data_IF_056790445933
#
_entry.id   IF_056790445933
#
_cell.length_a   1.000
_cell.length_b   1.000
_cell.length_c   1.000
_cell.angle_alpha   90.00
_cell.angle_beta   90.00
_cell.angle_gamma   90.00
#
_symmetry.space_group_name_H-M   'P 1'
#
loop_
_entity.id
_entity.type
_entity.pdbx_description
1 polymer ?
#
# COMPACT_ATOMS: atom_id res chain seq x y z
N UNK A 1 -10.88 9.51 -2.70
CA UNK A 1 -10.41 7.73 -2.29
C UNK A 1 -9.12 8.05 -1.62
N UNK A 2 -9.37 7.31 -0.13
CA UNK A 2 -8.21 7.48 0.73
C UNK A 2 -6.76 6.88 0.51
N UNK A 3 -5.37 6.63 0.46
CA UNK A 3 -4.58 6.12 0.49
C UNK A 3 -5.03 4.70 0.65
N UNK A 4 -5.49 4.18 1.88
CA UNK A 4 -5.67 3.43 2.38
C UNK A 4 -6.72 2.44 1.10
N UNK A 5 -7.46 3.25 1.13
CA UNK A 5 -8.52 2.53 0.16
C UNK A 5 -7.74 1.64 -1.06
N UNK A 6 -6.94 2.83 -1.58
CA UNK A 6 -6.18 2.36 -2.96
C UNK A 6 -5.30 1.16 -2.72
N UNK A 7 -4.41 1.32 -1.77
CA UNK A 7 -3.56 0.19 -1.37
C UNK A 7 -4.38 -0.91 -1.25
N UNK A 8 -5.60 -1.22 -0.39
CA UNK A 8 -6.34 -2.18 -0.09
C UNK A 8 -7.26 -2.58 -1.71
N UNK A 9 -7.00 -1.93 -2.54
CA UNK A 9 -7.91 -1.98 -3.79
C UNK A 9 -7.17 -2.72 -4.89
N UNK A 10 -5.50 -1.97 -4.92
CA UNK A 10 -4.67 -2.74 -5.84
C UNK A 10 -4.67 -4.30 -5.12
N UNK A 11 -4.34 -4.54 -3.46
CA UNK A 11 -3.76 -5.57 -2.98
C UNK A 11 -5.82 -6.57 -3.70
N UNK A 12 -6.42 -6.40 -3.16
CA UNK A 12 -7.64 -7.33 -3.92
C UNK A 12 -7.50 -7.77 -5.25
N UNK A 13 -7.09 -6.49 -6.23
CA UNK A 13 -6.70 -6.85 -7.78
C UNK A 13 -5.69 -7.69 -8.07
N UNK A 14 -4.61 -7.68 -7.45
CA UNK A 14 -3.64 -8.93 -7.44
C UNK A 14 -3.92 -10.43 -6.69
N UNK A 15 -5.06 -10.15 -6.14
CA UNK A 15 -5.83 -11.79 -5.18
C UNK A 15 -5.15 -11.85 -3.78
N UNK A 16 -3.93 -10.82 -3.41
CA UNK A 16 -3.20 -11.35 -2.22
C UNK A 16 -4.08 -10.84 -1.24
N UNK A 17 -3.53 -12.03 0.27
CA UNK A 17 -3.95 -11.64 1.37
C UNK A 17 -3.26 -10.23 2.01
N UNK A 18 -3.79 -9.83 2.95
CA UNK A 18 -2.98 -8.56 3.85
C UNK A 18 -1.68 -9.53 4.70
N UNK A 19 -1.34 -10.73 4.86
CA UNK A 19 -0.12 -11.67 5.39
C UNK A 19 0.75 -11.80 4.31
N UNK A 20 0.02 -11.91 2.85
CA UNK A 20 1.37 -11.84 1.99
C UNK A 20 2.16 -10.58 1.29
N UNK A 21 1.63 -9.26 1.48
CA UNK A 21 1.67 -8.17 1.68
C UNK A 21 2.40 -7.75 2.86
N UNK A 22 2.04 -8.10 4.06
CA UNK A 22 3.06 -7.90 5.35
C UNK A 22 4.31 -8.49 5.53
N UNK A 23 4.34 -9.48 4.94
CA UNK A 23 5.61 -10.53 4.28
C UNK A 23 6.74 -9.70 3.92
N UNK A 24 5.90 -9.19 2.77
CA UNK A 24 6.81 -9.09 1.30
C UNK A 24 7.71 -7.20 1.88
N UNK A 25 6.41 -6.95 2.95
CA UNK A 25 7.11 -5.54 3.76
C UNK A 25 7.84 -5.72 4.73
N UNK A 26 8.44 -6.85 5.18
CA UNK A 26 8.81 -7.45 6.07
C UNK A 26 8.23 -6.61 7.74
N UNK A 27 7.10 -6.59 7.92
CA UNK A 27 6.27 -6.20 8.46
C UNK A 27 5.46 -7.21 9.04
N UNK A 28 4.54 -6.96 10.37
CA UNK A 28 3.70 -7.92 10.56
C UNK A 28 2.22 -7.22 10.18
N UNK A 29 1.42 -8.19 9.42
CA UNK A 29 -0.01 -8.17 9.43
C UNK A 29 -0.91 -6.93 10.29
N UNK A 30 -0.31 -6.81 11.70
CA UNK A 30 -1.45 -5.97 12.53
C UNK A 30 -1.17 -4.57 11.79
N UNK A 31 0.23 -4.22 11.85
CA UNK A 31 0.84 -3.00 10.98
C UNK A 31 -0.13 -2.47 9.61
N UNK A 32 0.21 -3.74 9.02
CA UNK A 32 -0.21 -3.68 7.51
C UNK A 32 -1.64 -3.44 7.58
N UNK A 33 -2.74 -3.87 8.41
CA UNK A 33 -4.04 -3.96 8.49
C UNK A 33 -4.48 -2.51 9.03
N UNK A 34 -3.47 -1.65 9.88
CA UNK A 34 -3.88 0.08 10.36
C UNK A 34 -3.22 0.29 9.15
N UNK A 35 -3.09 -0.01 7.61
CA UNK A 35 -2.20 1.06 7.12
C UNK A 35 -3.82 1.10 6.13
N UNK A 36 -4.14 -0.35 5.70
CA UNK A 36 -5.59 -0.60 4.77
C UNK A 36 -6.69 -0.10 6.03
N UNK A 37 -6.83 0.55 7.10
CA UNK A 37 -8.11 1.02 7.68
C UNK A 37 -7.93 2.16 7.96
N UNK A 38 -6.84 3.19 7.34
CA UNK A 38 -6.63 4.91 7.78
C UNK A 38 -5.91 4.71 9.38
N UNK A 39 -5.86 3.98 9.98
CA UNK A 39 -5.11 3.87 11.25
C UNK A 39 -3.80 4.40 11.62
N UNK A 40 -3.24 4.21 10.44
CA UNK A 40 -1.49 4.34 9.95
C UNK A 40 -1.47 5.20 8.73
N UNK A 41 -0.48 5.89 8.72
CA UNK A 41 -0.32 6.80 7.37
C UNK A 41 1.36 5.75 6.74
N UNK A 42 0.74 5.43 5.58
CA UNK A 42 1.98 4.49 4.59
C UNK A 42 3.13 5.43 4.83
N UNK A 43 4.55 4.78 5.16
CA UNK A 43 5.93 5.68 5.10
C UNK A 43 6.00 5.64 3.46
N UNK A 44 7.01 6.46 3.25
CA UNK A 44 7.55 6.70 1.57
C UNK A 44 8.15 4.99 2.04
N UNK A 45 8.89 4.44 2.41
CA UNK A 45 9.44 3.13 1.87
C UNK A 45 8.60 2.13 1.47
N UNK A 46 7.48 2.41 2.29
CA UNK A 46 5.90 1.33 2.66
C UNK A 46 5.42 1.29 0.71
N UNK A 47 5.49 2.47 0.43
CA UNK A 47 4.95 3.21 -0.44
C UNK A 47 5.53 2.77 -2.20
N UNK A 48 7.20 2.56 -1.90
CA UNK A 48 8.31 2.45 -2.75
C UNK A 48 8.02 0.86 -2.09
N UNK A 49 7.95 0.15 -1.11
CA UNK A 49 8.05 -1.39 -1.51
C UNK A 49 6.70 -2.25 -2.19
N UNK A 50 5.50 -1.62 -2.01
CA UNK A 50 4.36 -1.77 -2.90
C UNK A 50 4.47 -1.69 -4.16
N UNK A 51 5.17 -0.28 -4.67
CA UNK A 51 4.91 0.06 -5.95
C UNK A 51 5.69 -0.97 -7.10
N UNK A 52 7.05 -1.37 -6.53
CA UNK A 52 8.03 -2.12 -6.72
C UNK A 52 7.31 -3.45 -6.76
N UNK A 53 6.54 -4.06 -5.76
CA UNK A 53 6.13 -5.31 -6.06
C UNK A 53 4.69 -5.48 -6.89
N UNK A 54 4.14 -3.88 -7.07
CA UNK A 54 3.01 -4.36 -7.89
C UNK A 54 3.14 -4.15 -9.28
N UNK A 55 4.44 -3.92 -9.43
CA UNK A 55 4.95 -3.66 -11.10
C UNK A 55 4.30 -2.47 -11.68
N UNK A 56 3.72 -1.15 -10.67
CA UNK A 56 2.73 0.04 -10.94
C UNK A 56 4.06 0.68 -11.95
N UNK A 57 3.80 1.05 -13.11
CA UNK A 57 4.52 2.17 -13.64
C UNK A 57 4.66 3.73 -12.83
N UNK A 58 5.75 4.24 -13.11
CA UNK A 58 5.85 5.44 -12.48
C UNK A 58 4.42 6.36 -12.19
N UNK A 59 3.72 6.59 -13.28
CA UNK A 59 2.99 7.61 -13.39
C UNK A 59 1.61 6.92 -12.84
N UNK A 60 1.23 5.99 -12.54
CA UNK A 60 0.32 5.26 -11.30
C UNK A 60 0.42 5.42 -9.82
N UNK A 61 2.22 5.29 -9.66
CA UNK A 61 3.06 5.59 -8.56
C UNK A 61 2.43 7.33 -7.92
N UNK A 62 3.41 8.08 -8.85
CA UNK A 62 2.67 9.37 -8.88
C UNK A 62 1.40 9.76 -8.17
N UNK A 63 0.06 9.13 -8.57
CA UNK A 63 -1.32 9.34 -8.31
C UNK A 63 -1.64 8.62 -6.91
N UNK A 64 -0.89 7.74 -6.47
CA UNK A 64 -0.74 7.46 -5.06
C UNK A 64 -0.22 8.34 -3.74
N UNK A 65 1.01 8.91 -4.31
CA UNK A 65 1.77 9.74 -3.51
C UNK A 65 1.36 11.20 -3.21
N UNK A 66 0.49 11.73 -4.64
CA UNK A 66 -0.37 12.90 -4.65
C UNK A 66 -1.32 13.03 -3.64
N UNK A 67 -1.92 12.19 -2.90
CA UNK A 67 -3.02 11.63 -2.09
C UNK A 67 -2.58 12.39 -0.95
N UNK A 68 -1.48 11.81 -0.41
CA UNK A 68 -0.86 11.38 0.84
C UNK A 68 -0.04 13.04 1.61
N UNK A 69 -0.09 13.98 0.57
CA UNK A 69 0.82 15.34 0.74
C UNK A 69 -0.41 16.59 0.82
N UNK A 70 -1.62 15.99 0.74
CA UNK A 70 -3.33 17.31 1.12
C UNK A 70 -3.37 17.29 2.38
#
# INVERSE_FOLDING_TARGET
>A
MDIAEQIKKVRKEKGLSQQEVADRLSMNRVQYNRIETGKSDPTMNILRGLSLFWKLMWLSFLKLIKTVQK
#
